data_IF_844272736967
#
_entry.id   IF_844272736967
#
_cell.length_a   1.000
_cell.length_b   1.000
_cell.length_c   1.000
_cell.angle_alpha   90.00
_cell.angle_beta   90.00
_cell.angle_gamma   90.00
#
_symmetry.space_group_name_H-M   'P 1'
#
loop_
_entity.id
_entity.type
_entity.pdbx_description
1 polymer ?
#
# COMPACT_ATOMS: atom_id res chain seq x y z
N UNK A 1 3.33 3.72 -15.98
CA UNK A 1 2.68 4.56 -16.14
C UNK A 1 3.05 5.36 -14.56
N UNK A 2 3.37 6.54 -14.68
CA UNK A 2 4.11 7.27 -13.58
C UNK A 2 2.78 7.50 -12.87
N UNK A 3 3.21 7.83 -11.35
CA UNK A 3 2.13 8.01 -10.16
C UNK A 3 1.75 9.83 -10.00
N UNK A 4 0.99 10.04 -10.75
CA UNK A 4 1.01 11.67 -11.44
C UNK A 4 -0.04 12.20 -10.02
N UNK A 5 -0.40 11.43 -8.96
CA UNK A 5 -1.40 11.81 -7.96
C UNK A 5 -0.34 11.55 -6.90
N UNK A 6 0.57 10.73 -6.88
CA UNK A 6 1.44 10.32 -5.41
C UNK A 6 1.03 10.11 -4.65
N UNK A 7 -0.42 9.34 -5.43
CA UNK A 7 -0.92 7.98 -3.75
C UNK A 7 -0.51 6.67 -3.92
N UNK A 8 0.16 6.49 -4.62
CA UNK A 8 0.83 5.03 -4.59
C UNK A 8 2.03 5.09 -4.30
N UNK A 9 2.64 6.25 -4.30
CA UNK A 9 4.23 7.16 -3.53
C UNK A 9 4.38 6.43 -2.11
N UNK A 10 2.52 7.73 -1.57
CA UNK A 10 2.25 7.34 -0.55
C UNK A 10 1.88 6.10 0.27
N UNK A 11 1.38 5.37 -0.22
CA UNK A 11 0.69 3.90 0.13
C UNK A 11 2.45 2.95 0.04
N UNK A 12 3.14 3.13 -0.76
CA UNK A 12 4.57 2.47 -0.55
C UNK A 12 5.29 3.01 0.28
N UNK A 13 5.04 4.22 0.99
CA UNK A 13 6.47 4.38 1.97
C UNK A 13 5.33 4.02 3.23
N UNK A 14 4.00 3.86 3.70
CA UNK A 14 3.33 3.28 4.97
C UNK A 14 3.62 1.68 5.24
N UNK A 15 3.61 0.93 3.92
CA UNK A 15 4.19 -0.20 4.03
C UNK A 15 5.73 -0.15 4.05
N UNK A 16 6.86 0.74 4.21
CA UNK A 16 8.27 0.60 4.90
C UNK A 16 7.75 0.94 6.13
N UNK A 17 6.77 0.86 6.80
CA UNK A 17 6.76 1.37 8.01
C UNK A 17 6.83 -0.18 9.11
N UNK A 18 7.26 -0.89 8.16
CA UNK A 18 6.67 -2.75 8.55
C UNK A 18 6.07 -3.01 9.26
N UNK A 19 4.79 -2.46 9.20
CA UNK A 19 3.68 -2.58 9.90
C UNK A 19 2.64 -3.39 9.22
N UNK A 20 1.75 -4.44 9.44
CA UNK A 20 0.45 -4.74 8.58
C UNK A 20 -0.76 -3.60 8.87
N UNK A 21 -1.31 -3.98 7.78
CA UNK A 21 -2.46 -2.81 7.29
C UNK A 21 -3.77 -3.43 6.74
N UNK A 22 -4.61 -2.43 6.89
CA UNK A 22 -6.16 -3.60 6.65
C UNK A 22 -6.30 -2.21 5.16
N UNK A 23 -7.46 -2.82 4.45
CA UNK A 23 -7.21 -1.40 3.61
C UNK A 23 -8.25 -0.11 4.08
N UNK A 24 -8.71 -0.28 5.58
CA UNK A 24 -9.19 1.11 6.23
C UNK A 24 -8.33 1.54 6.45
N UNK A 25 -6.87 1.07 7.18
CA UNK A 25 -5.87 1.76 7.65
C UNK A 25 -5.37 2.37 6.18
N UNK A 26 -5.32 1.91 5.37
CA UNK A 26 -4.47 2.42 4.01
C UNK A 26 -5.91 3.98 3.40
N UNK A 27 -6.90 3.91 3.46
CA UNK A 27 -7.71 4.75 3.20
C UNK A 27 -7.83 5.59 4.49
N UNK A 28 -7.88 5.72 5.21
CA UNK A 28 -7.79 7.03 6.59
C UNK A 28 -6.44 7.31 6.50
N UNK A 29 -5.30 6.32 5.95
CA UNK A 29 -4.16 7.61 5.89
C UNK A 29 -3.85 8.26 4.71
N UNK A 30 -4.58 7.58 3.87
CA UNK A 30 -4.68 8.97 2.21
C UNK A 30 -5.60 9.85 2.72
N UNK A 31 -6.69 9.94 3.40
CA UNK A 31 -7.63 10.65 4.10
C UNK A 31 -6.39 12.01 4.57
N UNK A 32 -5.96 11.31 5.63
CA UNK A 32 -5.36 12.17 6.64
C UNK A 32 -4.39 13.03 5.63
N UNK A 33 -3.73 12.40 4.54
CA UNK A 33 -2.51 13.17 3.50
C UNK A 33 -3.05 14.33 2.92
N UNK A 34 -4.33 14.33 2.92
CA UNK A 34 -5.39 15.27 2.21
C UNK A 34 -5.64 14.24 0.79
N UNK A 35 -5.60 13.44 0.69
CA UNK A 35 -6.09 12.70 -0.80
C UNK A 35 -7.42 12.31 -1.23
N UNK A 36 -7.88 12.66 -2.55
CA UNK A 36 -9.18 12.53 -2.54
C UNK A 36 -9.43 11.43 -3.23
N UNK A 37 -9.47 10.44 -2.48
CA UNK A 37 -9.61 8.94 -2.40
C UNK A 37 -11.14 8.66 -2.06
N UNK A 38 -11.68 7.37 -2.64
CA UNK A 38 -12.87 6.73 -1.96
C UNK A 38 -12.34 5.35 -2.12
N UNK A 39 -13.12 4.57 -1.02
CA UNK A 39 -12.45 3.54 -0.55
C UNK A 39 -12.58 2.32 -1.46
N UNK A 40 -13.27 1.80 -2.19
CA UNK A 40 -13.34 1.41 -3.40
C UNK A 40 -12.31 1.27 -4.02
N UNK A 41 -11.80 2.38 -4.26
CA UNK A 41 -10.11 2.69 -5.63
C UNK A 41 -9.41 2.44 -4.67
N UNK A 42 -8.92 2.36 -3.31
CA UNK A 42 -7.84 2.43 -2.17
C UNK A 42 -8.44 0.65 -2.02
N UNK A 43 -9.31 -0.01 -1.89
CA UNK A 43 -9.18 -1.30 -1.86
C UNK A 43 -9.05 -2.35 -3.40
N UNK A 44 -9.43 -1.68 -4.15
CA UNK A 44 -9.08 -2.53 -5.78
C UNK A 44 -6.81 -1.69 -6.18
N UNK A 45 -6.77 -0.90 -5.75
CA UNK A 45 -4.96 -0.31 -5.72
C UNK A 45 -4.25 -1.60 -4.74
N UNK A 46 -4.78 -1.48 -3.52
CA UNK A 46 -3.71 -2.41 -2.53
C UNK A 46 -4.16 -3.70 -3.32
N UNK A 47 -5.63 -4.32 -3.35
CA UNK A 47 -5.53 -5.65 -4.29
C UNK A 47 -4.72 -6.09 -5.06
N UNK A 48 -4.22 -4.42 -6.38
CA UNK A 48 -3.34 -5.25 -7.26
C UNK A 48 -2.00 -5.16 -7.09
N UNK A 49 -1.71 -4.51 -5.69
CA UNK A 49 -0.45 -4.50 -5.39
C UNK A 49 0.07 -5.64 -4.84
N UNK A 50 -0.96 -6.57 -4.23
CA UNK A 50 -0.87 -7.78 -3.91
C UNK A 50 -0.49 -9.08 -5.03
N UNK A 51 -1.39 -9.10 -5.59
CA UNK A 51 -2.08 -10.03 -6.63
C UNK A 51 -0.80 -9.56 -8.03
N UNK A 52 -0.88 -8.44 -8.54
CA UNK A 52 -0.15 -7.97 -9.54
C UNK A 52 1.45 -7.77 -9.52
N UNK A 53 1.78 -7.13 -8.28
CA UNK A 53 2.75 -6.54 -8.02
C UNK A 53 3.52 -7.50 -7.16
N UNK A 54 2.79 -8.07 -6.55
CA UNK A 54 3.53 -9.27 -5.64
C UNK A 54 4.11 -8.61 -4.45
N UNK A 55 4.35 -7.77 -4.11
CA UNK A 55 5.17 -7.43 -3.04
C UNK A 55 4.58 -7.58 -1.45
N UNK A 56 3.16 -7.58 -1.71
CA UNK A 56 2.47 -7.45 -0.19
C UNK A 56 2.09 -9.09 -0.18
N UNK A 57 2.10 -9.55 1.09
CA UNK A 57 1.51 -10.46 1.68
C UNK A 57 0.25 -10.00 2.22
N UNK A 58 -0.52 -11.20 2.63
CA UNK A 58 -2.28 -10.85 2.54
C UNK A 58 -2.50 -12.03 3.64
N UNK A 59 -2.31 -11.51 4.82
CA UNK A 59 -2.68 -12.47 6.22
C UNK A 59 -4.90 -12.01 6.40
N UNK A 60 -5.86 -13.31 6.07
CA UNK A 60 -7.18 -12.96 6.33
C UNK A 60 -7.04 -13.45 7.80
N UNK A 61 -7.66 -12.55 8.43
CA UNK A 61 -8.31 -11.97 9.84
C UNK A 61 -10.08 -12.00 10.28
N UNK A 62 -10.52 -12.79 9.98
CA UNK A 62 -12.13 -13.01 9.49
C UNK A 62 -12.45 -12.21 8.38
N UNK A 63 -13.48 -11.63 8.64
CA UNK A 63 -13.54 -10.30 7.19
C UNK A 63 -12.51 -9.39 6.78
N UNK A 64 -11.60 -9.19 7.31
CA UNK A 64 -10.72 -8.36 6.61
C UNK A 64 -9.18 -9.05 6.77
N UNK A 65 -8.92 -8.29 5.21
CA UNK A 65 -7.39 -8.55 4.71
C UNK A 65 -6.62 -7.83 5.88
N UNK A 66 -5.67 -7.93 5.73
CA UNK A 66 -4.29 -7.54 6.36
C UNK A 66 -3.47 -7.72 6.08
N UNK A 67 -2.82 -6.63 4.93
CA UNK A 67 -1.96 -6.14 3.96
C UNK A 67 -0.36 -6.50 4.77
N UNK A 68 0.92 -6.95 4.81
CA UNK A 68 2.41 -6.54 4.79
C UNK A 68 3.05 -6.59 3.73
N UNK A 69 4.44 -5.83 3.84
CA UNK A 69 5.05 -5.48 2.84
C UNK A 69 6.12 -6.92 2.96
N UNK A 70 6.27 -7.80 2.03
CA UNK A 70 6.99 -9.14 2.46
C UNK A 70 8.55 -8.94 2.52
N UNK A 71 9.24 -9.24 3.20
CA UNK A 71 11.11 -8.80 3.72
C UNK A 71 11.73 -8.80 2.30
N UNK A 72 11.63 -9.43 1.34
CA UNK A 72 12.69 -9.57 0.06
C UNK A 72 12.03 -8.25 -0.81
N UNK A 73 10.79 -7.83 -0.65
CA UNK A 73 11.15 -6.59 -1.45
C UNK A 73 10.87 -5.13 -0.71
N UNK A 74 11.68 -5.26 0.79
CA UNK A 74 11.84 -3.97 1.54
C UNK A 74 12.96 -3.06 1.65
N UNK A 75 13.94 -3.72 0.95
CA UNK A 75 15.30 -3.45 0.64
C UNK A 75 15.16 -2.58 -1.07
N UNK A 76 14.27 -3.31 -2.10
CA UNK A 76 14.12 -2.55 -3.25
C UNK A 76 13.29 -1.83 -3.28
N UNK A 77 12.43 -1.56 -2.38
CA UNK A 77 11.20 -0.64 -2.56
C UNK A 77 12.38 0.32 -1.26
N UNK A 78 12.71 0.47 -0.79
CA UNK A 78 13.49 1.87 0.30
C UNK A 78 14.10 2.03 -1.22
N UNK A 79 14.84 1.42 -1.66
CA UNK A 79 15.75 1.70 -3.02
C UNK A 79 14.82 2.42 -4.19
N UNK A 80 14.04 1.92 -4.40
CA UNK A 80 12.88 2.47 -5.59
C UNK A 80 12.59 3.81 -5.04
N UNK A 81 12.31 3.89 -3.59
CA UNK A 81 11.62 5.14 -3.08
C UNK A 81 12.42 6.23 -3.01
N UNK A 82 13.73 6.25 -2.66
CA UNK A 82 14.88 7.06 -2.45
C UNK A 82 15.43 7.89 -4.50
N UNK A 83 14.66 6.71 -5.41
CA UNK A 83 14.91 7.22 -7.12
C UNK A 83 13.48 7.81 -7.16
N UNK A 84 12.68 8.46 -6.70
CA UNK A 84 11.00 8.41 -6.84
C UNK A 84 10.70 9.81 -7.20
#
# INVERSE_FOLDING_TARGET
>A
MRDETGIRKSVLKLFLTDKPYTTENVFDHLKKEGFDVNYRGVSAMVGLMNTRLGILRIDVKGDHNVYSLKDEYKNSLKTTMDNY
#
